data_IF_850175159393
#
_entry.id   IF_850175159393
#
_cell.length_a   1.000
_cell.length_b   1.000
_cell.length_c   1.000
_cell.angle_alpha   90.00
_cell.angle_beta   90.00
_cell.angle_gamma   90.00
#
_symmetry.space_group_name_H-M   'P 1'
#
loop_
_entity.id
_entity.type
_entity.pdbx_description
1 polymer ?
#
# COMPACT_ATOMS: atom_id res chain seq x y z
N UNK A 1 2.82 -4.83 11.66
CA UNK A 1 2.67 -5.04 10.25
C UNK A 1 1.93 -3.71 9.76
N UNK A 2 2.38 -2.84 9.28
CA UNK A 2 1.39 -1.95 8.98
C UNK A 2 0.65 -1.58 7.80
N UNK A 3 -0.03 -2.34 7.53
CA UNK A 3 -1.08 -2.84 6.45
C UNK A 3 -2.59 -3.52 6.88
N UNK A 4 -3.09 -3.89 6.15
CA UNK A 4 -4.69 -4.52 6.21
C UNK A 4 -5.40 -3.69 7.84
N UNK A 5 -4.82 -2.47 7.62
CA UNK A 5 -5.51 -1.38 8.44
C UNK A 5 -6.97 -1.49 8.35
N UNK A 6 -7.38 -1.58 7.23
CA UNK A 6 -8.96 -1.27 6.71
C UNK A 6 -8.81 -2.16 5.79
N UNK A 7 -10.33 -3.06 6.65
CA UNK A 7 -10.91 -4.53 5.60
C UNK A 7 -12.09 -4.09 5.22
N UNK A 8 -13.29 -4.62 4.19
CA UNK A 8 -14.37 -4.85 3.75
C UNK A 8 -15.25 -5.14 5.35
N UNK A 9 -14.76 -5.71 6.17
CA UNK A 9 -15.36 -6.14 7.15
C UNK A 9 -15.95 -5.23 8.41
N UNK A 10 -15.68 -3.73 8.29
CA UNK A 10 -15.48 -2.74 8.79
C UNK A 10 -16.77 -1.88 8.48
N UNK A 11 -17.47 -2.35 7.26
CA UNK A 11 -18.96 -1.53 6.84
C UNK A 11 -18.67 -0.69 5.91
N UNK A 12 -17.30 0.13 6.12
CA UNK A 12 -17.63 1.65 4.92
C UNK A 12 -15.61 0.97 4.62
N UNK A 13 -15.35 2.30 3.35
CA UNK A 13 -14.53 2.31 2.90
C UNK A 13 -13.24 2.48 3.76
N UNK A 14 -11.99 2.75 3.21
CA UNK A 14 -11.01 2.49 4.07
C UNK A 14 -9.38 2.13 3.49
N UNK A 15 -8.41 3.01 3.93
CA UNK A 15 -6.95 2.93 3.07
C UNK A 15 -6.77 1.30 3.45
N UNK A 16 -5.76 0.89 2.96
CA UNK A 16 -5.27 -0.11 3.75
C UNK A 16 -3.84 0.04 4.15
N UNK A 17 -3.52 1.12 3.93
CA UNK A 17 -1.64 1.47 4.64
C UNK A 17 -1.99 2.94 4.66
N UNK A 18 -3.08 3.55 5.26
CA UNK A 18 -2.69 5.54 5.46
C UNK A 18 -1.46 5.92 5.86
N UNK A 19 -1.11 6.57 5.73
CA UNK A 19 0.19 7.32 6.35
C UNK A 19 0.06 7.66 8.22
N UNK A 20 -1.27 8.17 7.76
CA UNK A 20 -1.93 9.10 8.89
C UNK A 20 -3.00 8.90 8.98
N UNK A 21 -3.64 9.32 10.39
CA UNK A 21 -4.95 9.36 10.18
C UNK A 21 -6.18 10.27 9.49
N UNK A 22 -7.28 8.91 8.63
CA UNK A 22 -8.58 9.73 8.06
C UNK A 22 -9.08 11.34 9.11
N UNK A 23 -9.76 12.21 8.64
CA UNK A 23 -10.51 13.08 9.96
C UNK A 23 -11.99 12.17 9.79
N UNK A 24 -12.58 10.99 9.58
CA UNK A 24 -13.53 10.30 9.80
C UNK A 24 -12.68 9.21 10.40
N UNK A 25 -11.55 8.77 10.96
CA UNK A 25 -11.20 7.88 12.32
C UNK A 25 -11.79 8.72 13.66
N UNK A 26 -12.34 7.56 13.99
CA UNK A 26 -12.61 8.10 15.78
C UNK A 26 -12.44 7.04 16.51
N UNK A 27 -12.49 7.10 17.87
CA UNK A 27 -11.86 6.34 18.67
C UNK A 27 -10.48 5.06 17.97
N UNK A 28 -10.55 4.18 18.28
CA UNK A 28 -9.47 2.89 18.00
C UNK A 28 -9.28 3.25 16.76
N UNK A 29 -9.98 3.59 15.70
CA UNK A 29 -9.69 3.91 14.06
C UNK A 29 -8.50 4.89 13.96
N UNK A 30 -8.74 5.85 15.54
CA UNK A 30 -7.42 6.81 14.88
C UNK A 30 -6.05 6.60 14.69
N UNK A 31 -5.91 5.24 15.53
CA UNK A 31 -4.30 4.58 15.63
C UNK A 31 -4.31 3.35 14.15
N UNK A 32 -5.54 3.49 13.26
CA UNK A 32 -5.04 2.49 11.74
C UNK A 32 -4.10 3.36 10.87
N UNK A 33 -3.14 3.78 11.67
CA UNK A 33 -2.34 4.42 10.27
C UNK A 33 -1.05 4.32 10.63
N UNK A 34 0.09 4.09 9.99
CA UNK A 34 1.40 4.12 9.87
C UNK A 34 2.01 4.39 10.59
N UNK A 35 1.94 6.23 10.92
CA UNK A 35 2.61 6.98 12.06
C UNK A 35 2.15 6.61 13.18
N UNK A 36 0.73 6.32 13.94
CA UNK A 36 0.26 6.02 15.29
C UNK A 36 1.10 4.51 15.43
N UNK A 37 1.20 3.73 14.49
CA UNK A 37 1.41 2.12 14.86
C UNK A 37 3.06 2.77 15.11
N UNK A 38 3.67 2.87 13.88
CA UNK A 38 5.05 3.04 14.23
C UNK A 38 5.61 3.84 15.86
N UNK A 39 5.02 4.89 15.87
CA UNK A 39 5.38 5.58 17.17
C UNK A 39 4.52 5.03 18.65
N UNK A 40 3.65 4.24 18.84
CA UNK A 40 3.56 2.95 19.59
C UNK A 40 4.54 2.24 19.88
N UNK A 41 5.39 1.76 18.55
CA UNK A 41 6.43 0.82 19.36
C UNK A 41 7.69 1.95 19.87
N UNK A 42 7.65 2.71 19.35
CA UNK A 42 9.36 3.31 19.90
C UNK A 42 8.44 3.81 20.91
N UNK A 43 7.35 4.41 21.62
CA UNK A 43 6.92 4.72 22.87
C UNK A 43 6.97 3.49 23.87
N UNK A 44 7.19 2.33 23.43
CA UNK A 44 6.80 1.23 23.81
C UNK A 44 8.26 0.56 24.14
N UNK A 45 9.52 1.25 23.62
CA UNK A 45 10.70 1.04 23.82
C UNK A 45 11.79 -0.01 23.02
N UNK A 46 11.12 -0.04 22.08
CA UNK A 46 11.91 -0.23 20.64
C UNK A 46 12.61 0.45 20.02
N UNK A 47 13.63 0.41 19.83
CA UNK A 47 15.02 1.19 18.81
C UNK A 47 14.57 1.71 17.23
N UNK A 48 14.50 2.76 17.24
CA UNK A 48 13.70 3.00 15.75
C UNK A 48 14.90 2.73 14.80
N UNK A 49 15.74 2.22 14.65
CA UNK A 49 16.92 2.08 13.98
C UNK A 49 16.58 -0.47 13.88
N UNK A 50 15.74 -0.60 14.48
CA UNK A 50 15.26 -1.99 14.67
C UNK A 50 13.48 -2.25 13.82
N UNK A 51 12.95 -0.88 14.03
CA UNK A 51 11.81 -0.68 12.90
C UNK A 51 11.45 -0.89 11.56
N UNK A 52 11.12 -2.19 10.95
CA UNK A 52 11.11 -2.35 9.41
C UNK A 52 9.37 -1.97 9.49
N UNK A 53 9.66 -0.65 8.39
CA UNK A 53 7.79 -0.26 8.10
C UNK A 53 7.63 -1.48 7.09
N UNK A 54 6.52 -1.59 7.03
CA UNK A 54 5.77 -2.56 6.02
C UNK A 54 4.65 -1.88 5.11
N UNK A 55 5.18 -2.04 3.92
CA UNK A 55 4.76 -1.07 2.61
C UNK A 55 3.94 -2.61 1.55
N UNK A 56 2.71 -2.30 1.57
CA UNK A 56 1.56 -3.51 0.77
C UNK A 56 1.88 -3.01 -0.44
N UNK A 57 2.22 -4.39 -1.68
CA UNK A 57 1.98 -4.14 -2.99
C UNK A 57 0.81 -4.31 -3.60
N UNK A 58 -0.04 -4.43 -2.94
CA UNK A 58 -1.59 -4.68 -3.29
C UNK A 58 -2.38 -3.59 -2.39
N UNK A 59 -3.81 -3.65 -2.76
CA UNK A 59 -5.25 -2.63 -2.19
C UNK A 59 -6.36 -3.77 -1.59
N UNK A 60 -7.16 -3.61 -0.78
CA UNK A 60 -8.27 -3.58 -0.59
C UNK A 60 -9.21 -3.38 -1.05
N UNK A 61 -10.70 -4.11 -1.59
CA UNK A 61 -11.60 -3.82 -2.48
C UNK A 61 -12.84 -3.92 -2.17
N UNK A 62 -13.75 -3.35 -1.98
CA UNK A 62 -14.85 -3.09 -1.60
C UNK A 62 -16.11 -2.63 -2.51
N UNK A 63 -17.54 -3.38 -2.38
CA UNK A 63 -18.33 -3.23 -2.83
C UNK A 63 -19.64 -1.74 -2.16
N UNK A 64 -19.29 -0.48 -2.94
CA UNK A 64 -20.20 0.35 -2.35
C UNK A 64 -21.56 0.42 -2.37
N UNK A 65 -22.09 0.48 -1.41
CA UNK A 65 -23.87 0.53 -1.15
C UNK A 65 -23.69 1.73 -1.70
N UNK A 66 -23.62 2.36 -2.28
CA UNK A 66 -24.19 3.77 -3.19
C UNK A 66 -22.78 3.74 -4.21
N UNK A 67 -22.85 3.98 -5.37
CA UNK A 67 -21.69 4.15 -6.46
C UNK A 67 -21.49 5.94 -5.96
N UNK A 68 -22.28 6.62 -6.12
CA UNK A 68 -22.23 7.87 -5.74
C UNK A 68 -21.55 8.77 -4.62
N UNK A 69 -21.36 7.76 -3.68
CA UNK A 69 -20.96 8.01 -2.20
C UNK A 69 -19.27 7.03 -2.57
N UNK A 70 -18.24 7.96 -2.89
CA UNK A 70 -17.40 6.77 -3.40
C UNK A 70 -15.63 7.66 -2.48
N UNK A 71 -15.82 8.26 -1.69
CA UNK A 71 -15.04 8.90 -0.65
C UNK A 71 -14.46 7.73 0.00
N UNK A 72 -13.70 8.40 1.17
CA UNK A 72 -13.44 7.45 2.44
C UNK A 72 -14.78 7.57 3.40
N UNK A 73 -14.80 6.33 4.02
CA UNK A 73 -15.80 6.03 5.20
C UNK A 73 -16.96 6.26 4.50
N UNK A 74 -17.39 5.57 3.30
CA UNK A 74 -18.55 5.42 1.73
C UNK A 74 -18.73 3.88 2.27
N UNK A 75 -20.32 3.65 2.71
CA UNK A 75 -21.15 3.09 3.16
C UNK A 75 -20.68 1.29 2.33
N UNK A 76 -20.25 0.06 2.85
CA UNK A 76 -20.26 -0.83 2.01
C UNK A 76 -20.73 -1.84 2.14
N UNK A 77 -21.02 -2.90 1.39
CA UNK A 77 -21.51 -4.05 1.53
C UNK A 77 -21.18 -5.33 1.44
N UNK A 78 -19.42 -5.63 0.89
CA UNK A 78 -18.89 -6.64 0.95
C UNK A 78 -17.52 -6.37 0.58
N UNK A 79 -16.74 -7.57 0.28
CA UNK A 79 -14.92 -7.36 -0.35
C UNK A 79 -15.81 -7.16 -1.50
N UNK A 80 -15.03 -6.71 -2.39
CA UNK A 80 -14.61 -6.82 -4.26
C UNK A 80 -15.03 -7.61 -4.49
N UNK A 81 -14.78 -8.00 -6.00
CA UNK A 81 -14.22 -9.09 -6.66
C UNK A 81 -12.81 -10.11 -6.75
N UNK A 82 -12.91 -11.03 -6.58
CA UNK A 82 -11.54 -11.73 -6.54
C UNK A 82 -10.90 -11.13 -7.87
N UNK A 83 -9.17 -10.85 -7.98
CA UNK A 83 -8.52 -10.03 -9.38
C UNK A 83 -8.72 -11.80 -10.23
N UNK A 84 -7.83 -11.40 -11.41
CA UNK A 84 -7.73 -12.53 -12.52
C UNK A 84 -6.80 -13.16 -11.68
N UNK A 85 -6.06 -12.61 -11.30
CA UNK A 85 -4.70 -13.41 -11.29
C UNK A 85 -4.52 -13.61 -9.93
N UNK A 86 -4.80 -12.85 -9.18
CA UNK A 86 -4.88 -13.13 -7.38
C UNK A 86 -5.92 -14.10 -6.54
N UNK A 87 -6.78 -13.96 -7.17
CA UNK A 87 -7.73 -14.84 -7.30
C UNK A 87 -8.37 -14.98 -5.35
N UNK A 88 -7.74 -13.72 -5.03
CA UNK A 88 -8.15 -12.95 -3.76
C UNK A 88 -9.82 -12.49 -3.11
N UNK A 89 -10.76 -12.38 -2.56
CA UNK A 89 -11.70 -11.77 -2.66
C UNK A 89 -11.36 -10.63 -1.71
N UNK A 90 -11.65 -9.10 -2.07
CA UNK A 90 -11.19 -8.12 -1.28
C UNK A 90 -9.85 -8.00 -1.36
N UNK A 91 -8.96 -8.17 -2.42
CA UNK A 91 -7.81 -8.07 -2.09
C UNK A 91 -7.56 -7.92 -4.08
N UNK A 92 -6.86 -6.72 -4.80
CA UNK A 92 -5.64 -6.56 -5.50
C UNK A 92 -4.70 -6.39 -5.96
N UNK A 93 -3.79 -7.34 -6.22
CA UNK A 93 -1.96 -7.07 -6.64
C UNK A 93 -2.13 -5.54 -7.40
N UNK A 94 -1.39 -4.56 -7.32
CA UNK A 94 -0.89 -3.66 -7.88
C UNK A 94 -0.63 -3.89 -9.06
N UNK A 95 -0.34 -4.81 -10.03
CA UNK A 95 -0.35 -4.82 -11.35
C UNK A 95 -2.29 -4.88 -11.95
N UNK A 96 -2.84 -5.45 -10.80
CA UNK A 96 -4.47 -6.01 -11.19
C UNK A 96 -4.95 -4.47 -11.19
N UNK A 97 -4.53 -3.99 -9.78
CA UNK A 97 -5.04 -2.29 -9.86
C UNK A 97 -4.61 -1.47 -10.80
N UNK A 98 -3.64 -1.50 -11.55
CA UNK A 98 -2.92 -0.55 -12.88
C UNK A 98 -4.41 -1.52 -14.03
N UNK A 99 -4.63 -2.32 -14.17
CA UNK A 99 -5.53 -3.12 -14.94
C UNK A 99 -7.03 -2.24 -14.85
N UNK A 100 -7.31 -2.24 -13.76
CA UNK A 100 -8.51 -1.70 -13.31
C UNK A 100 -8.51 0.03 -13.41
N UNK A 101 -7.23 0.83 -13.51
CA UNK A 101 -7.26 2.04 -13.69
C UNK A 101 -7.13 2.43 -15.52
N UNK A 102 -6.63 1.06 -15.93
CA UNK A 102 -6.30 0.71 -17.46
C UNK A 102 -7.96 1.26 -18.18
N UNK A 103 -8.96 0.36 -17.21
CA UNK A 103 -10.28 0.06 -17.43
C UNK A 103 -11.57 1.39 -17.12
N UNK A 104 -10.86 2.25 -17.10
CA UNK A 104 -11.48 3.68 -16.96
C UNK A 104 -11.61 3.82 -15.82
N UNK A 105 -11.11 3.51 -14.50
CA UNK A 105 -11.57 3.59 -13.32
C UNK A 105 -11.18 5.14 -12.54
N UNK A 106 -11.99 5.74 -11.90
CA UNK A 106 -11.12 7.01 -11.39
C UNK A 106 -10.10 6.79 -10.47
N UNK A 107 -9.10 7.25 -10.16
CA UNK A 107 -8.16 7.31 -9.29
C UNK A 107 -8.09 9.18 -8.75
N UNK A 108 -8.28 8.77 -7.21
CA UNK A 108 -8.27 10.22 -6.29
C UNK A 108 -7.21 9.89 -5.22
N UNK A 109 -6.48 10.85 -5.12
CA UNK A 109 -5.19 10.84 -3.95
C UNK A 109 -5.81 11.52 -2.41
N UNK A 110 -6.32 10.52 -2.03
CA UNK A 110 -6.34 11.46 -0.41
C UNK A 110 -4.96 12.20 0.35
N UNK A 111 -5.22 12.94 -0.27
CA UNK A 111 -4.09 14.03 0.62
C UNK A 111 -4.03 13.86 2.18
N UNK A 112 -4.55 13.77 2.71
CA UNK A 112 -5.22 13.70 4.34
C UNK A 112 -3.98 12.35 4.94
N UNK A 113 -4.40 11.10 4.01
CA UNK A 113 -4.22 9.96 4.12
C UNK A 113 -2.88 9.62 3.84
N UNK A 114 -2.53 10.63 2.34
CA UNK A 114 -0.80 10.14 1.56
C UNK A 114 -0.77 9.09 1.09
N UNK A 115 -2.16 8.64 0.56
CA UNK A 115 -2.27 7.27 -0.50
C UNK A 115 -3.39 7.06 -1.17
N UNK A 116 -3.28 7.08 -2.75
CA UNK A 116 -4.34 6.91 -3.48
C UNK A 116 -5.76 5.63 -3.27
N UNK A 117 -6.78 6.35 -3.88
CA UNK A 117 -7.76 4.95 -3.78
C UNK A 117 -8.59 5.31 -5.17
N UNK A 118 -9.20 4.36 -5.37
CA UNK A 118 -9.76 4.66 -6.81
C UNK A 118 -10.92 3.30 -7.07
N UNK A 119 -11.73 4.01 -7.95
CA UNK A 119 -13.55 3.67 -7.99
C UNK A 119 -13.85 3.63 -9.70
N UNK A 120 -14.46 2.04 -9.88
CA UNK A 120 -15.60 2.16 -10.86
C UNK A 120 -16.69 1.32 -11.08
N UNK A 121 -17.42 2.16 -11.05
CA UNK A 121 -19.48 1.85 -10.34
C UNK A 121 -18.96 1.51 -9.40
N UNK A 122 -19.54 0.29 -8.63
CA UNK A 122 -19.80 0.32 -7.18
C UNK A 122 -18.48 -0.39 -6.54
N UNK A 123 -17.55 -0.94 -7.55
CA UNK A 123 -16.35 -1.08 -7.14
C UNK A 123 -15.28 -0.32 -6.34
N UNK A 124 -14.81 -0.29 -5.31
CA UNK A 124 -13.87 1.11 -4.36
C UNK A 124 -12.93 0.23 -4.21
N UNK A 125 -11.53 0.73 -4.23
CA UNK A 125 -10.09 -0.01 -3.29
C UNK A 125 -9.09 1.05 -3.13
N UNK A 126 -8.43 1.03 -1.74
CA UNK A 126 -7.73 1.75 -1.27
C UNK A 126 -6.25 1.22 -1.27
N UNK A 127 -5.20 1.72 -1.79
CA UNK A 127 -4.26 0.68 -2.22
C UNK A 127 -2.65 1.80 -1.97
N UNK A 128 -1.49 1.37 -2.58
CA UNK A 128 -0.20 2.35 -2.14
C UNK A 128 0.08 2.49 -4.09
N UNK A 129 0.40 3.28 -4.69
CA UNK A 129 1.35 3.60 -5.99
C UNK A 129 2.65 4.42 -5.37
N UNK A 130 3.14 5.01 -6.54
CA UNK A 130 4.40 5.53 -6.44
C UNK A 130 4.75 6.56 -5.71
N UNK A 131 3.49 7.19 -5.23
CA UNK A 131 3.57 8.47 -4.74
C UNK A 131 3.19 8.37 -3.39
N UNK A 132 2.27 7.26 -2.72
CA UNK A 132 2.42 7.13 -1.80
C UNK A 132 3.90 6.21 -1.08
N UNK A 133 4.06 5.54 -1.71
CA UNK A 133 5.75 4.99 -1.78
C UNK A 133 6.72 5.53 -1.56
N UNK A 134 6.30 6.55 -2.24
CA UNK A 134 7.96 8.14 -1.53
C UNK A 134 7.73 8.29 -0.98
N UNK A 135 6.47 8.65 -0.74
CA UNK A 135 5.85 9.79 0.91
C UNK A 135 6.23 9.04 2.43
N UNK A 136 5.79 7.45 2.38
CA UNK A 136 6.31 6.92 3.39
C UNK A 136 7.64 6.90 3.24
N UNK A 137 8.44 6.48 2.20
CA UNK A 137 9.93 6.03 2.12
C UNK A 137 10.13 7.61 2.74
N UNK A 138 10.02 8.20 2.39
CA UNK A 138 10.61 10.22 3.33
C UNK A 138 10.67 10.01 4.73
N UNK A 139 9.20 9.89 4.83
CA UNK A 139 8.83 9.70 6.31
C UNK A 139 9.41 9.05 7.11
N UNK A 140 10.10 7.62 7.12
CA UNK A 140 10.54 6.38 7.15
C UNK A 140 11.64 7.18 7.48
N UNK A 141 12.32 7.97 6.78
CA UNK A 141 13.28 8.42 6.85
C UNK A 141 14.16 10.12 7.87
N UNK A 142 12.80 10.27 7.88
CA UNK A 142 12.84 11.68 8.57
C UNK A 142 12.44 11.29 10.09
N UNK A 143 11.77 9.66 10.14
CA UNK A 143 11.85 9.43 11.56
C UNK A 143 12.94 8.34 12.22
N UNK A 144 13.73 8.11 11.20
CA UNK A 144 15.24 7.54 11.42
C UNK A 144 14.55 5.56 11.52
N UNK A 145 13.62 5.51 10.78
CA UNK A 145 13.37 3.89 10.85
C UNK A 145 14.60 2.95 10.15
N UNK A 146 14.82 1.45 10.46
CA UNK A 146 15.80 0.82 10.04
C UNK A 146 15.73 0.42 8.96
N UNK A 147 13.92 0.42 8.59
CA UNK A 147 14.11 0.16 6.46
C UNK A 147 12.65 -0.16 6.32
N UNK A 148 12.47 -0.94 5.41
CA UNK A 148 11.08 -0.61 4.61
C UNK A 148 10.98 -2.47 4.15
N UNK A 149 9.84 -2.93 4.24
CA UNK A 149 9.44 -4.61 3.70
C UNK A 149 8.56 -4.07 3.11
N UNK A 150 8.47 -5.30 1.44
CA UNK A 150 7.34 -5.14 0.79
C UNK A 150 6.95 -6.05 0.90
N UNK A 151 5.61 -6.35 0.77
CA UNK A 151 4.19 -7.20 1.46
C UNK A 151 3.62 -7.61 0.04
N UNK A 152 3.47 -8.32 -0.64
CA UNK A 152 5.00 -9.34 -1.02
C UNK A 152 5.10 -8.77 -2.32
N UNK A 153 6.57 -8.99 -3.15
CA UNK A 153 6.96 -8.69 -4.13
C UNK A 153 6.81 -8.97 -5.19
N UNK A 154 6.06 -10.47 -5.67
CA UNK A 154 5.50 -10.81 -6.63
C UNK A 154 3.66 -9.70 -6.54
N UNK A 155 3.52 -8.99 -5.98
CA UNK A 155 2.27 -8.51 -6.28
C UNK A 155 2.44 -6.91 -6.67
N UNK A 156 3.67 -6.57 -6.73
CA UNK A 156 4.19 -5.55 -8.08
C UNK A 156 4.69 -5.82 -9.14
N UNK A 157 4.48 -4.69 -9.91
CA UNK A 157 4.44 -4.95 -11.25
C UNK A 157 5.80 -5.51 -12.04
N UNK A 158 6.36 -6.46 -11.83
CA UNK A 158 7.52 -7.19 -11.64
C UNK A 158 7.87 -7.35 -13.07
N UNK A 159 6.96 -7.62 -14.12
CA UNK A 159 7.09 -7.57 -15.42
C UNK A 159 7.30 -6.45 -16.35
N UNK A 160 6.84 -4.94 -15.53
CA UNK A 160 6.31 -4.04 -16.01
C UNK A 160 5.46 -3.82 -17.18
N UNK A 161 4.54 -4.72 -17.33
CA UNK A 161 3.91 -4.82 -18.54
C UNK A 161 2.41 -4.15 -18.24
N UNK A 162 1.58 -3.74 -16.93
CA UNK A 162 0.53 -3.95 -16.30
C UNK A 162 0.38 -1.68 -16.45
N UNK A 163 1.05 -1.82 -15.45
CA UNK A 163 1.53 -0.10 -15.16
C UNK A 163 2.22 0.49 -16.18
N UNK A 164 2.98 0.08 -16.78
CA UNK A 164 3.72 0.97 -17.45
C UNK A 164 4.69 1.83 -16.88
N UNK A 165 5.16 1.53 -15.85
CA UNK A 165 6.10 2.28 -14.66
C UNK A 165 7.64 1.50 -14.72
N UNK A 166 7.76 0.72 -15.78
CA UNK A 166 8.83 -0.51 -15.40
C UNK A 166 8.67 -1.31 -14.39
N UNK A 167 9.99 -2.40 -14.28
CA UNK A 167 9.82 -3.70 -13.36
C UNK A 167 10.36 -2.93 -12.14
N UNK A 168 9.25 -4.16 -11.72
CA UNK A 168 8.97 -3.67 -9.81
C UNK A 168 8.76 -2.15 -9.61
N UNK A 169 7.63 -1.57 -10.08
CA UNK A 169 7.95 -0.23 -9.87
C UNK A 169 7.81 0.63 -8.13
N UNK A 170 6.96 -0.16 -7.88
CA UNK A 170 7.02 0.11 -6.25
C UNK A 170 7.86 -0.25 -5.52
N UNK A 171 8.32 -1.57 -5.61
CA UNK A 171 9.94 -1.82 -5.01
C UNK A 171 10.97 -0.70 -5.13
N UNK A 172 11.32 -0.50 -6.81
CA UNK A 172 12.48 0.63 -7.05
C UNK A 172 12.36 1.37 -6.60
N UNK A 173 11.39 1.94 -6.60
CA UNK A 173 10.65 3.29 -5.59
C UNK A 173 11.68 3.08 -4.57
N UNK A 174 11.47 2.27 -3.71
CA UNK A 174 11.85 2.25 -2.43
C UNK A 174 13.16 2.15 -2.44
N UNK A 175 13.81 1.32 -3.08
CA UNK A 175 15.37 1.01 -3.59
C UNK A 175 16.11 2.36 -3.78
N UNK A 176 15.63 3.20 -4.84
CA UNK A 176 16.27 4.77 -5.10
C UNK A 176 16.00 5.51 -3.85
N UNK A 177 15.06 5.53 -3.00
CA UNK A 177 14.84 6.63 -2.42
C UNK A 177 15.30 6.12 -0.87
N UNK A 178 15.49 4.89 -0.07
CA UNK A 178 16.42 4.65 0.37
C UNK A 178 17.60 4.06 0.60
N UNK A 179 17.93 4.73 -1.36
CA UNK A 179 19.51 4.54 -1.10
C UNK A 179 20.16 3.23 -0.86
N UNK A 180 19.59 1.83 -1.72
CA UNK A 180 20.04 0.55 -1.36
C UNK A 180 20.97 0.28 -2.72
N UNK A 181 21.68 0.64 -2.58
CA UNK A 181 23.06 0.26 -3.51
C UNK A 181 23.85 -1.19 -3.20
N UNK A 182 23.97 -2.25 -3.94
CA UNK A 182 24.83 -2.75 -3.77
C UNK A 182 26.47 -3.08 -3.98
N UNK A 183 27.39 -2.55 -3.04
CA UNK A 183 28.71 -2.94 -3.64
C UNK A 183 28.91 -3.96 -4.77
N UNK A 184 28.31 -4.84 -4.71
CA UNK A 184 28.69 -5.73 -5.83
C UNK A 184 27.49 -6.68 -5.54
N UNK A 185 26.70 -6.25 -7.29
CA UNK A 185 25.71 -6.99 -7.65
C UNK A 185 26.35 -7.95 -8.80
N UNK A 186 27.62 -8.63 -8.38
CA UNK A 186 27.89 -9.82 -9.06
C UNK A 186 28.22 -10.81 -8.45
N UNK A 187 27.98 -11.90 -9.56
CA UNK A 187 27.59 -13.57 -8.72
C UNK A 187 29.22 -13.60 -8.29
N UNK A 188 28.58 -14.40 -7.09
CA UNK A 188 29.83 -15.07 -6.62
C UNK A 188 30.80 -16.12 -7.48
N UNK A 189 32.07 -15.69 -7.64
CA UNK A 189 32.61 -16.57 -8.47
C UNK A 189 32.65 -17.95 -8.12
N UNK A 190 32.45 -18.96 -8.93
CA UNK A 190 32.57 -20.29 -9.04
C UNK A 190 33.87 -20.42 -9.29
N UNK A 191 34.76 -20.67 -8.06
CA UNK A 191 35.99 -21.19 -8.12
C UNK A 191 35.27 -22.84 -8.35
N UNK A 192 36.19 -23.69 -9.56
CA UNK A 192 36.05 -25.08 -9.81
C UNK A 192 36.45 -25.99 -8.39
N UNK A 193 35.61 -26.82 -7.98
CA UNK A 193 35.87 -28.33 -6.97
C UNK A 193 36.74 -29.19 -7.48
#
# INVERSE_FOLDING_TARGET
MTYDLHDSKDGYTGENSPLYKSPYDIGKSADLNVDSIITYWKDHGVASEKLIMGFPAYGHTFILSDPSKNGIGAPTVSAGPPGKYTNEQGLLAYFEICTFLNEGATEIFDGTQEVPYAYLGNEWIGYDNVRSFKLKAQWLKDNNLGGAVVWPLDMDDFSGSFCHQGRFPLTSTLKRDLNIHSASCKAPYRGEL
#
